data_IF_795640896025
#
_entry.id   IF_795640896025
#
_cell.length_a   1.000
_cell.length_b   1.000
_cell.length_c   1.000
_cell.angle_alpha   90.00
_cell.angle_beta   90.00
_cell.angle_gamma   90.00
#
_symmetry.space_group_name_H-M   'P 1'
#
loop_
_entity.id
_entity.type
_entity.pdbx_description
1 polymer ?
#
# COMPACT_ATOMS: atom_id res chain seq x y z
N UNK A 1 -8.50 15.05 -4.77
CA UNK A 1 -9.61 13.71 -4.85
C UNK A 1 -10.13 13.28 -6.65
N UNK A 2 -10.15 13.89 -7.52
CA UNK A 2 -10.64 12.78 -8.96
C UNK A 2 -9.71 11.82 -8.75
N UNK A 3 -8.48 11.96 -8.70
CA UNK A 3 -7.48 11.11 -8.78
C UNK A 3 -7.97 9.42 -8.09
N UNK A 4 -8.23 9.77 -6.69
CA UNK A 4 -8.74 9.08 -6.15
C UNK A 4 -10.10 8.77 -6.32
N UNK A 5 -10.89 8.72 -6.67
CA UNK A 5 -12.17 8.29 -7.27
C UNK A 5 -12.04 7.40 -8.24
N UNK A 6 -11.10 8.03 -9.29
CA UNK A 6 -10.51 7.11 -10.97
C UNK A 6 -9.77 6.25 -10.27
N UNK A 7 -9.22 5.96 -9.93
CA UNK A 7 -8.95 4.66 -9.21
C UNK A 7 -9.20 3.78 -8.98
N UNK A 8 -10.52 4.05 -7.63
CA UNK A 8 -11.70 3.02 -7.16
C UNK A 8 -12.60 2.51 -8.47
N UNK A 9 -12.86 3.53 -9.08
CA UNK A 9 -13.56 3.08 -10.35
C UNK A 9 -12.69 1.94 -11.51
N UNK A 10 -11.65 2.30 -10.99
CA UNK A 10 -10.63 1.62 -12.36
C UNK A 10 -10.12 0.60 -11.51
N UNK A 11 -10.54 -0.35 -10.29
CA UNK A 11 -10.11 -0.85 -9.85
C UNK A 11 -10.23 -2.13 -10.13
N UNK A 12 -11.00 -2.65 -11.01
CA UNK A 12 -11.27 -4.14 -11.44
C UNK A 12 -10.62 -3.79 -13.14
N UNK A 13 -9.39 -2.86 -13.19
CA UNK A 13 -8.84 -2.09 -14.82
C UNK A 13 -7.24 -2.83 -14.55
N UNK A 14 -7.12 -3.96 -14.64
CA UNK A 14 -5.53 -4.24 -14.75
C UNK A 14 -4.76 -3.81 -16.26
N UNK A 15 -5.51 -3.65 -16.71
CA UNK A 15 -4.74 -3.44 -18.03
C UNK A 15 -4.46 -1.39 -18.23
N UNK A 16 -3.34 -1.04 -19.16
CA UNK A 16 -2.95 0.32 -18.91
C UNK A 16 -1.97 0.38 -18.43
N UNK A 17 -1.84 1.60 -17.68
CA UNK A 17 -1.14 2.60 -17.32
C UNK A 17 -1.99 3.50 -16.36
N UNK A 18 -1.18 4.28 -15.27
CA UNK A 18 -1.71 4.64 -13.93
C UNK A 18 -0.34 6.13 -13.82
N UNK A 19 -0.78 7.08 -13.91
CA UNK A 19 0.47 8.12 -13.55
C UNK A 19 0.97 8.15 -12.29
N UNK A 20 1.71 8.39 -12.34
CA UNK A 20 2.59 9.40 -10.97
C UNK A 20 1.65 9.78 -9.62
N UNK A 21 0.30 10.78 -10.43
CA UNK A 21 -0.14 11.43 -9.30
C UNK A 21 -1.56 10.55 -8.86
N UNK A 22 -2.16 9.60 -9.60
CA UNK A 22 -2.95 8.95 -9.49
C UNK A 22 -2.72 8.00 -8.22
N UNK A 23 -1.72 7.38 -8.27
CA UNK A 23 -1.01 6.49 -7.36
C UNK A 23 -0.61 7.19 -6.25
N UNK A 24 0.35 8.20 -5.94
CA UNK A 24 0.67 9.32 -4.86
C UNK A 24 -1.16 9.90 -4.03
N UNK A 25 -1.42 9.76 -4.97
CA UNK A 25 -3.02 10.75 -3.96
C UNK A 25 -3.82 9.60 -3.80
N UNK A 26 -3.75 8.43 -4.41
CA UNK A 26 -4.60 7.11 -3.87
C UNK A 26 -3.40 6.73 -2.59
N UNK A 27 -2.33 6.63 -2.54
CA UNK A 27 -1.34 6.02 -1.16
C UNK A 27 -1.84 7.23 0.07
N UNK A 28 -1.43 8.44 -0.27
CA UNK A 28 -1.37 9.55 0.84
C UNK A 28 -3.00 9.61 1.65
N UNK A 29 -4.75 9.45 0.27
CA UNK A 29 -5.63 9.50 1.22
C UNK A 29 -5.64 7.76 2.05
N UNK A 30 -5.30 6.89 1.36
CA UNK A 30 -5.08 5.50 2.56
C UNK A 30 -4.43 5.86 3.63
N UNK A 31 -3.18 6.67 3.54
CA UNK A 31 -2.22 6.83 4.85
C UNK A 31 -3.30 8.06 5.60
N UNK A 32 -3.50 8.69 5.13
CA UNK A 32 -4.85 9.85 6.20
C UNK A 32 -5.56 9.33 6.78
N UNK A 33 -6.53 8.25 6.19
CA UNK A 33 -7.50 7.57 6.76
C UNK A 33 -7.27 6.74 7.73
N UNK A 34 -6.08 5.95 7.56
CA UNK A 34 -5.69 4.64 8.75
C UNK A 34 -4.77 5.98 9.79
N UNK A 35 -4.14 6.88 9.64
CA UNK A 35 -4.05 7.84 10.84
C UNK A 35 -4.77 8.12 11.39
N UNK A 36 -6.23 8.62 10.98
CA UNK A 36 -7.48 9.26 11.34
C UNK A 36 -8.07 8.12 12.35
N UNK A 37 -8.27 6.60 11.50
CA UNK A 37 -8.67 5.70 12.58
C UNK A 37 -7.76 4.98 13.63
N UNK A 38 -6.36 4.91 13.02
CA UNK A 38 -4.89 4.93 14.65
C UNK A 38 -5.62 6.30 15.69
N UNK A 39 -5.77 6.87 15.70
CA UNK A 39 -5.69 8.55 16.12
C UNK A 39 -6.98 8.39 17.11
N UNK A 40 -7.87 7.92 16.66
CA UNK A 40 -9.36 8.45 17.18
C UNK A 40 -9.30 6.65 18.28
N UNK A 41 -8.66 5.26 17.83
CA UNK A 41 -8.65 4.23 18.23
C UNK A 41 -7.77 4.28 19.90
N UNK A 42 -6.53 4.94 19.83
CA UNK A 42 -5.72 5.35 20.60
C UNK A 42 -6.89 6.29 21.22
N UNK A 43 -7.30 7.37 20.99
CA UNK A 43 -8.11 8.82 21.76
C UNK A 43 -9.21 7.97 22.88
N UNK A 44 -9.74 6.75 22.46
CA UNK A 44 -10.69 6.04 22.52
C UNK A 44 -10.18 5.12 24.13
N UNK A 45 -8.72 4.53 23.55
CA UNK A 45 -8.57 3.68 24.69
C UNK A 45 -7.94 4.42 25.71
N UNK A 46 -7.74 5.62 25.55
CA UNK A 46 -7.27 6.49 26.91
C UNK A 46 -8.09 7.09 27.49
N UNK A 47 -9.12 7.12 26.54
CA UNK A 47 -10.58 7.48 27.31
C UNK A 47 -11.42 6.35 28.31
N UNK A 48 -10.75 5.16 28.20
CA UNK A 48 -11.15 3.95 28.67
C UNK A 48 -12.59 3.30 27.86
N UNK A 49 -12.76 4.09 26.49
CA UNK A 49 -14.17 3.68 25.63
C UNK A 49 -13.51 2.16 25.19
N UNK A 50 -13.25 0.88 25.82
CA UNK A 50 -12.64 0.13 24.66
C UNK A 50 -13.63 -0.35 23.58
N UNK A 51 -14.63 -0.52 24.05
CA UNK A 51 -15.52 -1.09 22.82
C UNK A 51 -15.44 -0.45 21.59
N UNK A 52 -15.52 1.02 21.48
CA UNK A 52 -15.24 2.04 20.79
C UNK A 52 -13.92 2.12 20.25
N UNK A 53 -13.05 1.70 20.94
CA UNK A 53 -11.79 1.77 20.16
C UNK A 53 -11.62 0.17 19.36
N UNK A 54 -12.52 -0.86 19.49
CA UNK A 54 -12.22 -2.33 19.41
C UNK A 54 -13.11 -2.53 17.41
N UNK A 55 -14.25 -1.66 18.00
CA UNK A 55 -14.73 -1.39 16.64
C UNK A 55 -14.45 -0.31 15.48
N UNK A 56 -13.55 0.74 16.06
CA UNK A 56 -12.69 1.13 15.44
C UNK A 56 -11.75 0.75 14.78
N UNK A 57 -11.03 0.15 15.37
CA UNK A 57 -10.15 -1.21 14.64
C UNK A 57 -10.62 -2.12 13.71
N UNK A 58 -12.02 -2.55 13.87
CA UNK A 58 -12.51 -3.49 13.37
C UNK A 58 -12.60 -3.03 11.85
N UNK A 59 -13.38 -1.76 11.97
CA UNK A 59 -13.57 -0.40 10.87
C UNK A 59 -12.61 -0.28 9.67
N UNK A 60 -11.77 -0.06 10.54
CA UNK A 60 -10.08 0.44 9.91
C UNK A 60 -9.65 -1.10 9.30
N UNK A 61 -9.28 -2.60 9.50
CA UNK A 61 -9.39 -3.60 9.30
C UNK A 61 -10.60 -4.02 8.01
N UNK A 62 -11.54 -3.71 8.03
CA UNK A 62 -12.34 -3.47 6.65
C UNK A 62 -12.35 -2.86 5.83
N UNK A 63 -11.83 -1.66 6.42
CA UNK A 63 -11.73 -0.62 4.99
C UNK A 63 -10.48 -1.05 3.92
N UNK A 64 -9.51 -1.61 4.70
CA UNK A 64 -7.84 -2.01 4.49
C UNK A 64 -8.73 -3.36 3.37
N UNK A 65 -9.09 -4.04 4.11
CA UNK A 65 -9.85 -5.20 3.11
C UNK A 65 -10.29 -4.87 1.73
N UNK A 66 -11.37 -4.22 1.72
CA UNK A 66 -11.92 -3.48 0.57
C UNK A 66 -11.17 -2.62 -0.26
N UNK A 67 -9.68 -2.28 0.12
CA UNK A 67 -9.43 -1.42 -0.86
C UNK A 67 -7.70 -2.22 -1.38
N UNK A 68 -7.49 -3.87 -1.09
CA UNK A 68 -7.03 -4.50 -1.04
C UNK A 68 -7.10 -4.57 -3.29
N UNK A 69 -7.93 -4.76 -3.43
CA UNK A 69 -8.24 -4.83 -5.05
C UNK A 69 -7.94 -3.70 -5.63
N UNK A 70 -8.42 -2.39 -5.84
CA UNK A 70 -8.25 -1.34 -5.82
C UNK A 70 -6.56 -0.84 -5.57
N UNK A 71 -5.74 -1.02 -4.81
CA UNK A 71 -4.57 -1.15 -4.48
C UNK A 71 -3.71 -2.05 -5.20
N UNK A 72 -4.03 -3.18 -5.55
CA UNK A 72 -3.03 -4.58 -6.32
C UNK A 72 -3.26 -4.13 -8.00
N UNK A 73 -4.58 -4.01 -8.38
CA UNK A 73 -4.69 -2.70 -9.72
C UNK A 73 -4.21 -1.65 -9.64
N UNK A 74 -3.85 -0.42 -9.09
CA UNK A 74 -3.23 0.45 -8.97
C UNK A 74 -1.73 0.05 -9.47
N UNK A 75 -1.01 -0.41 -8.53
CA UNK A 75 0.38 -0.81 -8.13
C UNK A 75 0.62 -1.47 -9.45
N UNK A 76 -0.06 -2.85 -10.18
CA UNK A 76 -0.29 -2.88 -11.49
C UNK A 76 -0.33 -2.38 -12.73
N UNK A 77 -0.81 -1.54 -12.97
CA UNK A 77 -0.69 -0.07 -13.88
C UNK A 77 0.27 0.51 -13.79
N UNK A 78 0.60 1.00 -12.44
CA UNK A 78 2.01 1.90 -11.77
C UNK A 78 3.08 1.14 -13.12
N UNK A 79 3.61 -0.27 -12.44
CA UNK A 79 4.62 -1.08 -13.14
C UNK A 79 4.69 -0.92 -14.53
N UNK A 80 3.58 -0.99 -15.10
CA UNK A 80 3.29 -0.89 -16.27
C UNK A 80 4.04 0.70 -16.84
N UNK A 81 3.40 1.47 -16.40
CA UNK A 81 3.56 2.79 -16.74
C UNK A 81 5.14 3.13 -16.31
N UNK A 82 5.88 1.99 -15.51
CA UNK A 82 7.42 2.23 -15.32
C UNK A 82 8.17 0.74 -16.53
N UNK A 83 7.21 0.81 -17.54
CA UNK A 83 7.82 -0.84 -18.61
C UNK A 83 7.95 -1.97 -18.19
N UNK A 84 8.14 -1.80 -16.72
CA UNK A 84 7.61 -3.38 -16.03
C UNK A 84 6.46 -4.11 -16.11
N UNK A 85 6.85 -5.46 -15.70
CA UNK A 85 5.99 -6.63 -15.46
C UNK A 85 5.09 -6.02 -14.53
N UNK A 86 3.70 -5.96 -14.47
CA UNK A 86 2.64 -6.43 -13.29
C UNK A 86 3.03 -7.11 -12.36
N UNK A 87 3.53 -8.14 -12.24
CA UNK A 87 3.89 -9.40 -11.50
C UNK A 87 5.24 -8.79 -10.90
N UNK A 88 5.92 -8.23 -10.67
CA UNK A 88 6.31 -7.87 -9.67
C UNK A 88 6.29 -7.36 -8.36
N UNK A 89 4.67 -6.64 -8.14
CA UNK A 89 3.92 -6.91 -6.90
C UNK A 89 4.06 -8.51 -6.26
N UNK A 90 4.17 -8.97 -6.68
CA UNK A 90 4.08 -10.21 -5.99
C UNK A 90 5.43 -10.71 -5.12
N UNK A 91 6.01 -10.12 -5.60
CA UNK A 91 7.74 -10.27 -5.04
C UNK A 91 7.23 -8.86 -3.91
N UNK A 92 6.62 -8.11 -4.14
CA UNK A 92 6.35 -6.96 -2.87
C UNK A 92 5.31 -7.50 -2.09
N UNK A 93 4.36 -8.67 -2.04
CA UNK A 93 3.29 -9.58 -1.37
C UNK A 93 3.84 -10.24 -0.49
N UNK A 94 4.71 -10.98 -1.40
CA UNK A 94 5.43 -11.92 -0.54
C UNK A 94 6.45 -11.54 0.39
N UNK A 95 7.35 -10.37 0.28
CA UNK A 95 8.36 -9.85 1.65
C UNK A 95 7.64 -9.33 2.68
N UNK A 96 6.57 -8.56 1.95
CA UNK A 96 5.01 -7.93 3.02
C UNK A 96 4.77 -9.60 4.38
N UNK A 97 4.66 -10.51 3.63
CA UNK A 97 4.25 -12.10 4.52
C UNK A 97 4.80 -12.14 5.28
N UNK A 98 6.42 -12.44 4.40
CA UNK A 98 7.59 -12.81 5.34
C UNK A 98 7.47 -11.85 7.11
N UNK A 99 6.94 -10.61 6.64
CA UNK A 99 7.35 -9.38 7.04
C UNK A 99 6.31 -9.46 8.72
N UNK A 100 4.75 -9.93 8.46
CA UNK A 100 3.87 -10.40 9.39
C UNK A 100 4.14 -11.84 10.31
N UNK A 101 4.70 -12.62 9.65
CA UNK A 101 5.29 -14.02 10.00
C UNK A 101 6.36 -13.66 10.82
N UNK A 102 7.24 -12.92 10.65
CA UNK A 102 8.77 -12.66 11.28
C UNK A 102 8.40 -11.96 12.72
N UNK A 103 7.19 -10.73 12.37
CA UNK A 103 6.64 -10.21 13.79
C UNK A 103 5.48 -10.70 14.44
N UNK A 104 5.01 -12.00 14.21
CA UNK A 104 3.62 -12.92 14.83
C UNK A 104 4.16 -13.68 15.79
N UNK A 105 5.60 -14.16 15.87
CA UNK A 105 5.75 -15.19 16.48
C UNK A 105 5.25 -15.22 17.53
N UNK A 106 4.49 -15.82 18.58
CA UNK A 106 3.75 -15.56 19.64
C UNK A 106 4.33 -15.80 20.94
N UNK A 107 5.53 -17.07 20.46
CA UNK A 107 6.50 -16.87 21.65
C UNK A 107 7.47 -16.11 22.17
N UNK A 108 7.53 -15.12 20.81
CA UNK A 108 8.21 -13.98 20.99
C UNK A 108 7.79 -12.44 21.58
N UNK A 109 6.66 -12.86 21.17
CA UNK A 109 5.75 -11.48 22.35
C UNK A 109 5.54 -12.12 23.60
N UNK A 110 5.18 -13.08 24.20
CA UNK A 110 4.83 -13.23 25.62
C UNK A 110 6.00 -13.35 26.12
N UNK A 111 7.35 -13.76 25.84
CA UNK A 111 8.55 -13.61 26.30
C UNK A 111 9.17 -12.91 25.90
N UNK A 112 9.13 -11.10 25.40
CA UNK A 112 9.66 -10.61 24.61
C UNK A 112 11.10 -10.88 24.33
N UNK A 113 11.69 -11.86 23.74
CA UNK A 113 13.08 -12.58 23.83
C UNK A 113 13.10 -12.19 21.86
N UNK A 114 13.11 -11.28 21.04
CA UNK A 114 13.46 -10.81 19.93
C UNK A 114 14.82 -11.28 19.91
N UNK A 115 15.16 -12.26 18.74
CA UNK A 115 17.12 -12.76 18.85
C UNK A 115 16.95 -11.93 17.48
N UNK A 116 18.38 -11.73 18.00
CA UNK A 116 18.76 -10.23 17.14
C UNK A 116 18.67 -10.64 15.47
N UNK A 117 19.00 -11.59 14.97
CA UNK A 117 19.00 -12.07 13.92
C UNK A 117 17.22 -11.92 13.06
N UNK A 118 16.56 -12.32 13.90
CA UNK A 118 14.94 -12.13 13.61
C UNK A 118 14.65 -10.20 13.61
N UNK A 119 15.52 -9.52 14.25
CA UNK A 119 15.16 -7.79 14.47
C UNK A 119 15.93 -7.85 13.11
N UNK A 120 16.91 -7.80 12.88
CA UNK A 120 17.65 -7.55 11.50
C UNK A 120 17.03 -7.89 10.42
N UNK A 121 16.60 -9.15 9.94
CA UNK A 121 15.39 -9.57 8.93
C UNK A 121 14.52 -8.89 8.69
N UNK A 122 13.82 -8.44 9.99
CA UNK A 122 12.46 -7.69 9.67
C UNK A 122 13.04 -6.27 9.11
N UNK A 123 14.03 -5.71 9.53
CA UNK A 123 14.51 -4.26 9.50
C UNK A 123 15.28 -4.14 7.57
N UNK A 124 16.11 -5.37 7.52
CA UNK A 124 16.56 -5.04 6.19
C UNK A 124 15.33 -5.19 5.12
N UNK A 125 14.07 -6.34 5.44
CA UNK A 125 12.35 -6.43 4.94
C UNK A 125 11.50 -5.16 4.74
N UNK A 126 12.09 -4.66 5.94
CA UNK A 126 11.28 -3.26 6.19
C UNK A 126 11.95 -2.06 4.92
N UNK A 127 13.62 -1.69 5.07
CA UNK A 127 13.80 -1.26 4.08
C UNK A 127 13.50 -1.39 2.51
N UNK A 128 13.69 -2.75 2.33
CA UNK A 128 13.41 -3.17 0.50
C UNK A 128 11.88 -2.56 0.55
N UNK A 129 11.07 -2.87 1.41
CA UNK A 129 9.95 -2.95 1.14
C UNK A 129 9.44 -0.75 0.88
N UNK A 130 10.24 -0.11 1.81
CA UNK A 130 10.09 1.33 1.71
C UNK A 130 10.43 1.92 0.46
N UNK A 131 11.71 1.02 -0.13
CA UNK A 131 12.20 1.52 -1.48
C UNK A 131 11.33 0.80 -2.45
N UNK A 132 10.89 -0.21 -2.91
CA UNK A 132 10.19 -0.55 -3.34
C UNK A 132 9.06 0.49 -3.68
N UNK A 133 8.18 0.87 -2.55
CA UNK A 133 7.22 2.00 -2.57
C UNK A 133 7.67 3.54 -3.01
N UNK A 134 8.88 3.40 -2.29
CA UNK A 134 9.57 5.05 -2.94
C UNK A 134 9.42 5.44 -4.47
N UNK A 135 10.25 4.15 -4.85
CA UNK A 135 10.75 3.82 -6.72
C UNK A 135 9.43 4.29 -6.83
N UNK A 136 8.00 3.21 -7.10
CA UNK A 136 6.66 3.88 -7.70
C UNK A 136 6.20 5.02 -7.22
N UNK A 137 6.90 5.99 -6.67
CA UNK A 137 6.11 7.27 -6.08
C UNK A 137 6.94 8.24 -6.90
N UNK A 138 8.46 8.27 -6.90
CA UNK A 138 9.29 8.82 -7.07
C UNK A 138 9.69 8.76 -8.80
N UNK A 139 9.53 7.32 -8.97
CA UNK A 139 10.07 7.51 -10.36
C UNK A 139 9.25 8.21 -10.93
N UNK A 140 9.83 9.06 -12.86
CA UNK A 140 8.75 9.25 -13.34
C UNK A 140 8.25 8.22 -14.53
N UNK A 141 7.02 8.27 -15.32
CA UNK A 141 6.95 7.40 -16.29
C UNK A 141 7.39 6.83 -17.89
N UNK A 142 7.85 5.68 -17.60
CA UNK A 142 8.29 5.69 -19.22
C UNK A 142 7.46 6.49 -20.15
N UNK A 143 8.67 7.15 -21.34
CA UNK A 143 7.81 8.03 -21.69
C UNK A 143 7.22 7.25 -22.97
N UNK A 144 6.56 7.91 -24.05
CA UNK A 144 5.55 7.55 -24.99
C UNK A 144 5.30 6.22 -25.03
N UNK A 145 4.48 5.81 -26.00
CA UNK A 145 4.01 4.37 -26.20
C UNK A 145 4.79 3.36 -25.70
N UNK A 146 4.01 2.45 -24.65
CA UNK A 146 5.06 1.58 -24.19
C UNK A 146 3.95 0.29 -24.53
N UNK A 147 4.33 -1.00 -23.97
CA UNK A 147 3.85 -2.27 -24.62
C UNK A 147 2.42 -2.54 -24.01
N UNK A 148 2.10 -1.63 -22.97
CA UNK A 148 1.25 -1.40 -22.21
C UNK A 148 0.26 -0.43 -22.51
N UNK A 149 0.13 -0.03 -23.07
CA UNK A 149 -0.14 1.78 -23.93
C UNK A 149 0.06 3.17 -24.10
N UNK A 150 -0.69 3.83 -24.76
CA UNK A 150 -0.03 5.26 -24.66
C UNK A 150 0.15 6.15 -23.39
N UNK A 151 1.04 7.09 -23.39
CA UNK A 151 1.67 7.62 -22.36
C UNK A 151 0.19 8.19 -21.61
N UNK A 152 -0.04 8.01 -20.33
CA UNK A 152 -1.54 8.86 -19.76
C UNK A 152 -0.88 9.90 -19.45
N UNK A 153 0.11 11.27 -19.92
CA UNK A 153 0.35 12.43 -19.57
C UNK A 153 -0.27 13.13 -21.01
N UNK A 154 -0.13 12.21 -22.00
CA UNK A 154 -0.27 12.53 -23.66
C UNK A 154 -2.10 12.97 -23.80
N UNK A 155 -2.72 12.13 -22.63
CA UNK A 155 -4.09 12.01 -22.92
C UNK A 155 -5.07 13.05 -22.00
N UNK A 156 -4.40 13.95 -21.51
CA UNK A 156 -5.17 14.40 -20.26
C UNK A 156 -5.14 16.12 -20.66
N UNK A 157 -4.12 16.77 -21.97
CA UNK A 157 -4.57 18.39 -22.34
C UNK A 157 -5.43 18.23 -23.46
N UNK A 158 -6.69 17.71 -23.51
CA UNK A 158 -7.88 17.86 -24.31
C UNK A 158 -9.22 18.12 -23.72
#
# INVERSE_FOLDING_TARGET
MKWFIHALKNSFNFKGRARRAEYGWFILIIILIDLCFSLFSSAATVLRMFSLAELLNGLNLLFGLILIIPSISLVTRRLHDLGCSGWWQLCQLAMSIVLVIAGYNIEDVINNHFSTLKAVVIIVVLIITVIFYLLLFFIDGDRFENKYGADPKAVVDS
#
